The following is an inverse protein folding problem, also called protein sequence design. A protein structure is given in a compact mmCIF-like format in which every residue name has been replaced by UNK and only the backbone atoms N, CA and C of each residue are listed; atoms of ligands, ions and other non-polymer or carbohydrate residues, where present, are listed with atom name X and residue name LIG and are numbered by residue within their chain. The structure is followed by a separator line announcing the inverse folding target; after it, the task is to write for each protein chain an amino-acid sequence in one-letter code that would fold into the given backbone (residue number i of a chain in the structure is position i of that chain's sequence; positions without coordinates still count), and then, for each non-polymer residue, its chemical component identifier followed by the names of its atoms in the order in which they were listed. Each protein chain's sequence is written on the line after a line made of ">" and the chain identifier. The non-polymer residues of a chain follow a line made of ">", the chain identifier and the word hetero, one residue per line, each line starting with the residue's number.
data_IF_267442597352
#
_entry.id   IF_267442597352
#
_cell.length_a   1.000
_cell.length_b   1.000
_cell.length_c   1.000
_cell.angle_alpha   90.00
_cell.angle_beta   90.00
_cell.angle_gamma   90.00
#
_symmetry.space_group_name_H-M   'P 1'
#
loop_
_entity.id
_entity.type
_entity.pdbx_description
1 polymer ?
#
# COMPACT_ATOMS: atom_id res chain seq x y z
N UNK A 1 -18.71 7.87 -10.96
CA UNK A 1 -18.19 7.29 -9.68
C UNK A 1 -18.30 8.47 -8.95
N UNK A 2 -18.52 8.41 -7.84
CA UNK A 2 -18.75 9.31 -6.93
C UNK A 2 -17.32 9.35 -6.25
N UNK A 3 -17.00 10.59 -5.88
CA UNK A 3 -15.40 10.71 -4.98
C UNK A 3 -15.53 10.16 -3.38
N UNK A 4 -16.79 9.87 -2.68
CA UNK A 4 -16.95 8.81 -1.90
C UNK A 4 -16.38 7.65 -1.79
N UNK A 5 -16.90 6.73 -3.00
CA UNK A 5 -16.55 5.36 -3.46
C UNK A 5 -14.97 5.40 -3.79
N UNK A 6 -14.65 6.60 -4.92
CA UNK A 6 -13.15 6.37 -5.10
C UNK A 6 -12.43 6.32 -4.08
N UNK A 7 -12.58 7.41 -2.77
CA UNK A 7 -11.45 7.60 -1.59
C UNK A 7 -11.90 6.25 -0.84
N UNK A 8 -13.17 5.97 -1.06
CA UNK A 8 -13.08 4.29 0.34
C UNK A 8 -12.65 3.35 -0.41
N UNK A 9 -12.38 3.37 -1.52
CA UNK A 9 -11.37 2.78 -2.56
C UNK A 9 -9.93 2.55 -2.18
N UNK A 10 -9.66 3.85 -1.80
CA UNK A 10 -8.27 4.13 -1.95
C UNK A 10 -7.82 3.52 -0.41
N UNK A 11 -9.37 3.92 0.46
CA UNK A 11 -8.83 3.66 2.21
C UNK A 11 -8.85 2.11 2.24
N UNK A 12 -9.37 1.04 0.97
CA UNK A 12 -8.96 -0.48 1.18
C UNK A 12 -7.86 -0.62 0.46
N UNK A 13 -7.44 0.01 -0.63
CA UNK A 13 -5.77 -0.28 -0.89
C UNK A 13 -4.85 -0.14 0.02
N UNK A 14 -4.93 1.08 0.86
CA UNK A 14 -3.98 1.73 1.78
C UNK A 14 -4.11 0.40 3.14
N UNK A 15 -5.11 -0.07 3.12
CA UNK A 15 -4.60 -0.88 4.33
C UNK A 15 -4.14 -2.58 3.69
N UNK A 16 -4.94 -3.04 2.47
CA UNK A 16 -4.12 -3.81 1.35
C UNK A 16 -2.61 -3.78 1.30
N UNK A 17 -2.56 -2.97 1.45
CA UNK A 17 -0.88 -2.48 1.36
C UNK A 17 0.03 -2.25 1.94
N UNK A 18 -0.89 -2.33 3.49
CA UNK A 18 0.29 -2.69 4.71
C UNK A 18 0.38 -3.91 4.61
N UNK A 19 -1.11 -5.02 4.62
CA UNK A 19 -1.06 -6.37 4.68
C UNK A 19 0.24 -6.83 3.39
N UNK A 20 0.04 -6.50 2.25
CA UNK A 20 1.23 -7.10 1.77
C UNK A 20 2.64 -6.29 2.02
N UNK A 21 2.99 -5.69 2.78
CA UNK A 21 4.41 -4.88 3.10
C UNK A 21 4.35 -5.67 4.06
N UNK A 22 3.56 -6.42 5.25
CA UNK A 22 3.81 -7.45 6.34
C UNK A 22 4.59 -8.57 5.82
N UNK A 23 3.38 -9.05 4.33
CA UNK A 23 3.98 -10.32 3.86
C UNK A 23 5.09 -10.25 2.96
N UNK A 24 5.40 -8.84 2.22
CA UNK A 24 6.72 -9.31 1.65
C UNK A 24 7.91 -9.40 2.91
N UNK A 25 8.01 -8.46 3.96
CA UNK A 25 8.86 -8.68 5.12
C UNK A 25 8.96 -10.01 5.40
N UNK A 26 8.16 -10.95 5.42
CA UNK A 26 8.03 -12.23 6.11
C UNK A 26 8.85 -13.39 4.68
N UNK A 27 8.96 -12.91 3.78
CA UNK A 27 9.26 -14.03 2.47
C UNK A 27 10.70 -13.82 2.53
N UNK A 28 11.56 -14.68 2.39
CA UNK A 28 13.37 -15.02 2.19
C UNK A 28 13.62 -14.14 0.95
N UNK A 29 14.97 -14.25 0.66
CA UNK A 29 15.81 -13.26 -0.10
C UNK A 29 15.50 -14.09 -1.40
N UNK A 30 14.80 -15.30 -1.65
CA UNK A 30 14.96 -15.67 -3.52
C UNK A 30 13.21 -15.28 -3.61
N UNK A 31 12.60 -15.82 -2.89
CA UNK A 31 11.12 -15.27 -2.64
C UNK A 31 10.76 -13.84 -2.81
N UNK A 32 11.56 -13.11 -2.07
CA UNK A 32 11.45 -11.36 -2.47
C UNK A 32 12.03 -10.85 -3.99
N UNK A 33 12.98 -11.45 -4.32
CA UNK A 33 13.88 -11.59 -5.91
C UNK A 33 12.63 -11.52 -7.00
N UNK A 34 12.01 -13.07 -6.48
CA UNK A 34 11.11 -13.71 -7.73
C UNK A 34 9.87 -12.41 -7.75
N UNK A 35 9.31 -12.29 -6.34
CA UNK A 35 8.25 -11.35 -6.35
C UNK A 35 8.82 -9.78 -6.86
N UNK A 36 9.71 -9.30 -7.34
CA UNK A 36 10.51 -8.43 -7.72
C UNK A 36 10.39 -8.68 -9.46
N UNK A 37 10.48 -9.40 -9.87
CA UNK A 37 10.03 -9.57 -11.28
C UNK A 37 8.78 -8.81 -11.83
N UNK A 38 8.94 -7.95 -12.86
CA UNK A 38 8.43 -6.97 -13.53
C UNK A 38 7.50 -5.84 -12.28
N UNK A 39 8.43 -5.84 -11.49
CA UNK A 39 8.08 -4.76 -10.38
C UNK A 39 9.05 -3.44 -11.21
N UNK A 40 8.22 -2.67 -11.85
CA UNK A 40 8.60 -1.40 -12.33
C UNK A 40 8.24 -0.52 -11.55
N UNK A 41 7.94 -0.36 -10.65
CA UNK A 41 7.57 1.08 -9.51
C UNK A 41 9.25 1.96 -9.23
N UNK A 42 9.82 2.83 -9.42
CA UNK A 42 10.82 3.65 -8.53
C UNK A 42 10.73 3.15 -7.28
N UNK A 43 9.74 3.26 -6.58
CA UNK A 43 10.00 3.01 -4.70
C UNK A 43 9.62 1.47 -4.62
N UNK A 44 10.02 1.28 -3.48
CA UNK A 44 9.91 -0.33 -3.09
C UNK A 44 8.74 -0.68 -2.33
N UNK A 45 8.52 -1.91 -1.88
CA UNK A 45 7.31 -2.28 -1.68
C UNK A 45 6.71 -1.36 -0.08
N UNK A 46 7.71 -0.70 0.76
CA UNK A 46 7.34 -0.40 2.01
C UNK A 46 7.15 1.19 2.00
N UNK A 47 7.88 1.49 0.77
CA UNK A 47 7.86 2.90 0.62
C UNK A 47 6.46 3.00 0.05
N UNK A 48 5.66 2.43 -0.85
CA UNK A 48 4.26 2.46 -1.55
C UNK A 48 3.30 2.35 -0.19
N UNK A 49 3.52 1.40 0.64
CA UNK A 49 2.83 0.72 1.88
C UNK A 49 2.57 2.21 2.85
N UNK A 50 3.73 3.25 2.99
CA UNK A 50 3.75 3.77 3.91
C UNK A 50 3.01 5.45 2.91
N UNK A 51 3.15 5.62 1.81
CA UNK A 51 2.50 7.41 1.39
C UNK A 51 1.42 6.93 1.57
N UNK A 52 0.64 5.56 0.97
CA UNK A 52 -1.31 5.14 1.17
C UNK A 52 -1.47 5.40 2.48
N UNK A 53 -0.46 5.06 3.83
CA UNK A 53 -0.86 4.51 4.91
C UNK A 53 -1.15 6.46 5.58
N UNK A 54 -0.03 7.22 5.18
CA UNK A 54 -0.42 8.68 5.22
C UNK A 54 -1.54 9.08 4.97
N UNK A 55 -1.78 8.89 3.05
CA UNK A 55 -2.52 9.80 2.75
C UNK A 55 -4.03 9.19 3.56
N UNK A 56 -4.01 7.95 4.29
CA UNK A 56 -5.49 7.36 4.65
C UNK A 56 -5.61 7.90 6.12
N UNK A 57 -4.48 8.03 7.01
CA UNK A 57 -4.37 8.94 7.95
C UNK A 57 -5.12 10.49 8.09
N UNK A 58 -4.45 11.07 6.86
CA UNK A 58 -5.05 11.85 6.63
C UNK A 58 -6.22 12.39 6.31
N UNK A 59 -7.08 11.41 5.86
CA UNK A 59 -8.26 11.32 5.56
C UNK A 59 -9.54 11.20 6.77
N UNK A 60 -8.51 10.46 7.31
CA UNK A 60 -9.38 10.12 8.85
C UNK A 60 -9.04 11.19 9.94
N UNK A 61 -8.54 11.81 10.07
CA UNK A 61 -7.71 13.33 10.89
C UNK A 61 -9.35 14.43 10.40
N UNK A 62 -8.70 14.73 9.05
CA UNK A 62 -9.91 15.47 8.35
C UNK A 62 -11.57 15.27 8.45
N UNK A 63 -12.20 14.03 8.51
CA UNK A 63 -13.47 13.69 8.89
C UNK A 63 -14.05 13.23 10.32
N UNK A 64 -12.61 13.72 11.49
CA UNK A 64 -13.08 13.64 12.60
C UNK A 64 -13.16 15.31 13.57
#
# INVERSE_FOLDING_TARGET
>A
MDLRTVRKKLEELAHQSQELKNSYHRLDEMEKKEFKVGYSLDRDVDELAEHLFEWSETQFERNK
#
